data_IF_843386756110
#
_entry.id   IF_843386756110
#
_cell.length_a   1.000
_cell.length_b   1.000
_cell.length_c   1.000
_cell.angle_alpha   90.00
_cell.angle_beta   90.00
_cell.angle_gamma   90.00
#
_symmetry.space_group_name_H-M   'P 1'
#
loop_
_entity.id
_entity.type
_entity.pdbx_description
1 polymer ?
#
# COMPACT_ATOMS: atom_id res chain seq x y z
N UNK A 1 -16.77 -3.29 4.45
CA UNK A 1 -15.31 -3.44 4.78
C UNK A 1 -14.96 -2.73 5.65
N UNK A 2 -14.50 -3.08 6.52
CA UNK A 2 -13.82 -2.13 7.74
C UNK A 2 -12.13 -1.73 6.40
N UNK A 3 -12.08 -0.21 7.11
CA UNK A 3 -10.80 0.36 6.78
C UNK A 3 -9.86 1.39 7.95
N UNK A 4 -8.84 0.79 8.09
CA UNK A 4 -7.84 1.63 8.89
C UNK A 4 -7.17 2.74 8.03
N UNK A 5 -7.11 3.94 8.04
CA UNK A 5 -6.79 5.09 7.54
C UNK A 5 -5.62 5.75 8.84
N UNK A 6 -4.35 6.26 7.79
CA UNK A 6 -3.38 6.90 8.58
C UNK A 6 -2.87 7.87 7.67
N UNK A 7 -2.73 9.25 8.47
CA UNK A 7 -2.02 10.17 7.58
C UNK A 7 -0.62 10.98 8.42
N UNK A 8 0.26 11.41 7.49
CA UNK A 8 0.91 12.14 7.57
C UNK A 8 1.58 13.59 7.21
N UNK A 9 1.50 14.64 7.70
CA UNK A 9 2.06 15.93 7.29
C UNK A 9 3.34 15.93 7.08
N UNK A 10 3.87 16.22 5.49
CA UNK A 10 4.95 16.39 5.20
C UNK A 10 5.29 17.62 4.37
N UNK A 11 6.73 18.17 4.70
CA UNK A 11 7.17 19.08 4.58
C UNK A 11 8.18 19.06 3.01
N UNK A 12 7.41 18.24 2.07
CA UNK A 12 7.71 18.26 0.69
C UNK A 12 7.06 18.42 -0.29
N UNK A 13 7.08 18.63 -1.81
CA UNK A 13 6.11 18.66 -2.91
C UNK A 13 5.46 17.42 -2.53
N UNK A 14 4.27 17.85 -3.60
CA UNK A 14 3.37 16.31 -3.65
C UNK A 14 4.02 15.33 -4.40
N UNK A 15 4.93 15.72 -5.48
CA UNK A 15 5.52 14.91 -6.80
C UNK A 15 6.52 14.20 -6.45
N UNK A 16 7.33 14.71 -5.24
CA UNK A 16 8.49 14.52 -4.88
C UNK A 16 8.10 12.97 -3.75
N UNK A 17 7.10 13.22 -3.03
CA UNK A 17 6.71 12.07 -2.11
C UNK A 17 5.97 11.03 -2.82
N UNK A 18 5.03 11.81 -4.20
CA UNK A 18 4.44 10.18 -4.60
C UNK A 18 5.62 9.67 -5.33
N UNK A 19 6.94 10.34 -6.29
CA UNK A 19 7.60 9.27 -6.71
C UNK A 19 8.79 8.30 -5.53
N UNK A 20 9.16 9.50 -4.43
CA UNK A 20 9.71 8.30 -2.84
C UNK A 20 8.54 7.05 -2.85
N UNK A 21 7.12 7.48 -3.05
CA UNK A 21 6.55 6.21 -2.43
C UNK A 21 6.48 5.16 -3.37
N UNK A 22 6.50 5.21 -4.97
CA UNK A 22 6.40 4.36 -5.96
C UNK A 22 8.38 4.16 -6.50
N UNK A 23 9.16 4.51 -5.65
CA UNK A 23 10.68 4.35 -5.68
C UNK A 23 10.88 2.84 -4.77
N UNK A 24 10.96 1.98 -5.51
CA UNK A 24 11.19 0.34 -4.88
C UNK A 24 12.25 0.28 -4.74
N UNK A 25 13.62 1.05 -4.89
CA UNK A 25 14.48 0.56 -4.25
C UNK A 25 15.17 1.53 -3.37
N UNK A 26 14.21 2.54 -2.93
CA UNK A 26 13.92 3.18 -1.49
C UNK A 26 13.01 2.98 -0.83
N UNK A 27 11.77 1.94 -1.34
CA UNK A 27 10.77 1.80 -0.44
C UNK A 27 11.31 0.94 0.83
N UNK A 28 12.02 -0.13 0.91
CA UNK A 28 12.33 -0.47 2.13
C UNK A 28 12.57 0.15 3.11
N UNK A 29 13.12 1.56 2.94
CA UNK A 29 14.17 2.02 3.73
C UNK A 29 13.55 2.83 4.41
N UNK A 30 12.20 3.23 3.93
CA UNK A 30 11.02 4.08 5.02
C UNK A 30 9.84 3.29 5.38
N UNK A 31 9.24 2.11 4.50
CA UNK A 31 8.17 1.43 4.82
C UNK A 31 8.43 0.62 5.89
N UNK A 32 8.26 0.75 6.95
CA UNK A 32 8.52 -0.27 8.59
C UNK A 32 7.72 -1.32 8.49
N UNK A 33 6.65 -1.19 7.27
CA UNK A 33 5.69 -3.06 7.39
C UNK A 33 6.71 -3.63 6.33
N UNK A 34 7.09 -3.47 4.97
CA UNK A 34 7.91 -4.38 4.51
C UNK A 34 9.20 -4.71 4.64
N UNK A 35 9.58 -5.97 4.49
CA UNK A 35 10.68 -6.64 4.68
C UNK A 35 11.28 -6.99 3.13
N UNK A 36 10.39 -7.58 2.08
CA UNK A 36 11.19 -7.69 0.97
C UNK A 36 9.67 -7.32 0.02
N UNK A 37 9.97 -6.93 -1.49
CA UNK A 37 9.37 -6.44 -2.31
C UNK A 37 9.63 -6.86 -3.55
N UNK A 38 9.10 -7.40 -4.27
CA UNK A 38 9.07 -7.83 -5.94
C UNK A 38 8.25 -7.59 -6.87
N UNK A 39 8.38 -6.83 -8.21
CA UNK A 39 7.52 -7.58 -8.82
C UNK A 39 7.04 -8.21 -9.64
N UNK A 40 6.51 -9.16 -9.98
CA UNK A 40 5.90 -10.19 -10.42
C UNK A 40 6.01 -10.21 -12.12
N UNK A 41 6.49 -10.85 -12.88
CA UNK A 41 6.62 -10.93 -14.67
C UNK A 41 7.89 -10.02 -14.60
N UNK A 42 7.86 -9.37 -15.54
CA UNK A 42 8.76 -8.80 -16.63
C UNK A 42 8.49 -6.87 -15.70
N UNK A 43 7.70 -6.46 -14.84
CA UNK A 43 7.45 -5.12 -14.51
C UNK A 43 8.58 -4.87 -13.83
N UNK A 44 8.92 -3.45 -14.23
CA UNK A 44 10.20 -2.93 -13.37
C UNK A 44 9.38 -1.31 -12.86
N UNK A 45 8.05 -1.16 -12.94
CA UNK A 45 7.86 0.19 -12.25
C UNK A 45 5.94 -0.27 -12.16
N UNK A 46 5.41 0.53 -11.12
CA UNK A 46 4.08 0.77 -10.89
C UNK A 46 3.45 0.87 -12.21
N UNK A 47 2.30 0.14 -12.79
CA UNK A 47 1.01 0.71 -13.83
C UNK A 47 -0.06 -0.32 -13.02
N UNK A 48 -0.95 0.25 -13.92
CA UNK A 48 -2.22 -0.46 -13.85
C UNK A 48 -2.05 -1.71 -13.87
N UNK A 49 -3.02 -2.79 -13.25
CA UNK A 49 -2.35 -4.20 -14.04
C UNK A 49 -1.27 -5.09 -13.60
N UNK A 50 -0.35 -3.81 -13.22
CA UNK A 50 1.25 -4.84 -12.76
C UNK A 50 0.72 -5.17 -10.84
N UNK A 51 1.75 -6.58 -11.17
CA UNK A 51 1.70 -7.19 -9.77
C UNK A 51 2.99 -6.85 -9.34
N UNK A 52 2.62 -7.02 -7.51
CA UNK A 52 3.92 -6.77 -6.76
C UNK A 52 3.83 -7.67 -5.82
N UNK A 53 4.89 -9.19 -5.30
CA UNK A 53 4.58 -9.86 -3.98
C UNK A 53 5.28 -8.68 -3.22
N UNK A 54 4.69 -8.67 -2.00
CA UNK A 54 5.42 -8.35 -0.76
C UNK A 54 5.61 -9.51 0.51
N UNK A 55 6.52 -8.89 1.45
CA UNK A 55 7.01 -9.42 2.32
C UNK A 55 6.47 -8.71 3.50
N UNK A 56 5.90 -8.76 4.90
CA UNK A 56 5.79 -7.96 6.05
C UNK A 56 6.64 -8.15 7.18
N UNK A 57 6.87 -7.48 7.73
CA UNK A 57 7.73 -7.83 8.84
C UNK A 57 7.56 -8.93 9.89
N UNK A 58 6.00 -8.99 10.02
CA UNK A 58 5.69 -9.95 10.79
C UNK A 58 5.90 -11.41 9.93
N UNK A 59 6.35 -11.57 9.11
CA UNK A 59 6.64 -12.64 7.91
C UNK A 59 5.16 -13.56 6.87
N UNK A 60 4.07 -12.05 7.17
CA UNK A 60 2.90 -12.46 6.01
C UNK A 60 3.39 -12.37 4.50
N UNK A 61 3.04 -13.23 3.46
CA UNK A 61 3.26 -12.51 2.42
C UNK A 61 1.88 -12.35 1.72
N UNK A 62 2.08 -11.21 0.60
CA UNK A 62 0.80 -11.04 -0.26
C UNK A 62 1.49 -10.26 -1.69
N UNK A 63 0.58 -10.69 -2.59
CA UNK A 63 0.59 -10.61 -3.94
C UNK A 63 -0.39 -9.28 -4.31
N UNK A 64 -0.29 -8.48 -4.36
CA UNK A 64 -1.22 -7.04 -4.85
C UNK A 64 -0.76 -6.61 -6.54
N UNK A 65 -2.08 -6.33 -7.11
CA UNK A 65 -2.67 -5.76 -8.28
C UNK A 65 -2.77 -4.37 -8.27
N UNK A 66 -1.45 -3.26 -8.97
CA UNK A 66 -1.78 -2.09 -8.98
C UNK A 66 -3.60 -1.99 -9.89
N UNK A 67 -4.87 -1.24 -9.29
CA UNK A 67 -5.49 -1.12 -10.02
C UNK A 67 -5.72 0.30 -10.72
N UNK A 68 -4.52 1.21 -10.41
CA UNK A 68 -5.15 2.59 -10.32
C UNK A 68 -3.27 3.15 -10.11
N UNK A 69 -2.35 4.15 -10.77
CA UNK A 69 -1.43 4.91 -10.64
C UNK A 69 -2.17 5.96 -11.25
N UNK A 70 -1.99 7.00 -10.68
CA UNK A 70 -2.33 8.52 -11.13
C UNK A 70 -1.46 9.37 -10.39
N UNK A 71 -0.37 9.69 -11.02
CA UNK A 71 0.56 10.89 -10.85
C UNK A 71 0.42 11.91 -10.48
N UNK A 72 0.65 13.04 -9.53
CA UNK A 72 1.47 12.74 -8.44
C UNK A 72 0.21 12.89 -7.34
N UNK A 73 -0.81 12.34 -7.77
CA UNK A 73 -1.97 12.25 -6.52
C UNK A 73 -2.63 10.79 -5.62
N UNK A 74 -2.57 9.57 -6.84
CA UNK A 74 -3.06 8.61 -6.22
C UNK A 74 -2.49 6.72 -6.60
N UNK A 75 -2.31 6.36 -5.77
CA UNK A 75 -2.06 4.92 -6.01
C UNK A 75 -2.96 3.77 -5.77
N UNK A 76 -3.84 3.36 -6.10
CA UNK A 76 -4.78 1.99 -5.73
C UNK A 76 -4.26 0.48 -6.24
N UNK A 77 -4.29 -0.08 -4.81
CA UNK A 77 -4.33 -1.57 -5.32
C UNK A 77 -5.04 -2.42 -4.40
N UNK A 78 -5.00 -3.68 -5.29
CA UNK A 78 -6.14 -5.13 -4.41
C UNK A 78 -5.35 -5.99 -4.43
N UNK A 79 -5.51 -6.72 -3.18
CA UNK A 79 -4.91 -8.22 -2.94
C UNK A 79 -5.21 -9.47 -4.28
N UNK A 80 -4.48 -10.05 -4.96
CA UNK A 80 -4.50 -10.99 -6.02
C UNK A 80 -4.63 -12.14 -5.01
N UNK A 81 -3.39 -12.65 -4.02
CA UNK A 81 -3.01 -14.02 -3.30
C UNK A 81 -2.98 -13.03 -2.01
N UNK A 82 -2.65 -13.75 -1.04
CA UNK A 82 -2.29 -13.31 0.19
C UNK A 82 -2.41 -14.59 1.76
N UNK A 83 -2.35 -14.26 2.84
CA UNK A 83 -2.26 -14.77 4.28
C UNK A 83 -3.70 -16.00 3.88
N UNK A 84 -4.09 -16.65 4.38
CA UNK A 84 -5.40 -17.34 4.74
C UNK A 84 -6.09 -16.72 5.38
N UNK A 85 -5.84 -15.42 6.70
CA UNK A 85 -6.85 -15.00 7.29
C UNK A 85 -7.40 -13.68 6.35
N UNK A 86 -7.16 -13.18 5.62
CA UNK A 86 -7.68 -12.31 4.49
C UNK A 86 -8.53 -13.04 3.39
N UNK A 87 -9.36 -12.38 3.42
CA UNK A 87 -10.46 -12.61 2.10
C UNK A 87 -10.45 -11.89 1.33
N UNK A 88 -10.00 -10.65 1.43
CA UNK A 88 -10.48 -9.48 0.60
C UNK A 88 -9.39 -8.50 1.04
N UNK A 89 -8.18 -7.63 0.47
CA UNK A 89 -7.53 -6.80 0.77
C UNK A 89 -7.57 -5.75 -0.10
N UNK A 90 -7.63 -4.09 0.31
CA UNK A 90 -7.56 -2.83 -1.07
C UNK A 90 -6.63 -2.26 -0.18
N UNK A 91 -6.00 -1.57 -1.00
CA UNK A 91 -5.11 -0.11 -0.37
C UNK A 91 -4.97 1.04 -1.22
N UNK A 92 -5.65 1.66 -0.77
CA UNK A 92 -5.29 3.31 -1.53
C UNK A 92 -3.93 4.59 -0.53
N UNK A 93 -3.59 5.09 -1.19
CA UNK A 93 -2.57 6.11 -1.24
C UNK A 93 -2.84 7.33 -2.31
N UNK A 94 -3.00 8.21 -1.31
CA UNK A 94 -3.36 9.89 -1.44
C UNK A 94 -2.65 10.70 -1.09
N UNK A 95 -2.14 11.85 -1.71
CA UNK A 95 -1.18 12.70 -1.63
C UNK A 95 -1.95 14.06 -2.01
N UNK A 96 -1.80 14.84 -1.14
CA UNK A 96 -2.86 16.27 -0.62
C UNK A 96 -2.35 17.32 -0.56
N UNK A 97 -1.96 18.35 -1.23
CA UNK A 97 -1.21 19.94 -1.10
C UNK A 97 -2.15 19.98 0.42
N UNK A 98 -0.98 20.61 1.39
CA UNK A 98 -1.76 21.33 2.17
C UNK A 98 -2.12 22.72 2.25
N UNK A 99 -3.41 23.18 2.46
CA UNK A 99 -3.80 24.39 2.30
C UNK A 99 -3.45 25.07 2.88
N UNK A 100 -2.90 25.00 4.38
CA UNK A 100 -2.39 26.27 5.03
C UNK A 100 -0.93 25.94 5.30
N UNK A 101 -0.29 25.22 4.72
CA UNK A 101 1.25 24.77 4.90
C UNK A 101 1.91 24.83 3.61
N UNK A 102 2.07 26.18 2.72
CA UNK A 102 2.94 26.07 1.84
C UNK A 102 3.95 25.32 1.82
N UNK A 103 3.95 24.03 0.25
CA UNK A 103 5.44 23.27 0.01
C UNK A 103 5.07 21.78 0.63
N UNK A 104 3.80 21.88 1.63
CA UNK A 104 3.63 20.97 2.69
C UNK A 104 2.42 19.61 1.72
N UNK A 105 2.47 18.27 1.82
CA UNK A 105 1.65 17.39 1.47
C UNK A 105 1.26 16.58 2.63
N UNK A 106 0.16 16.49 2.65
CA UNK A 106 -0.58 15.30 3.46
C UNK A 106 -0.42 13.97 2.80
N UNK A 107 -0.03 13.27 3.01
CA UNK A 107 0.37 11.73 3.02
C UNK A 107 -0.59 10.68 3.48
N UNK A 108 -1.70 10.36 2.86
CA UNK A 108 -3.01 9.21 3.62
C UNK A 108 -2.88 7.79 2.91
N UNK A 109 -2.76 7.04 3.57
CA UNK A 109 -2.64 5.77 3.10
C UNK A 109 -3.98 4.63 3.96
N UNK A 110 -4.80 4.18 3.09
CA UNK A 110 -5.62 3.79 3.86
C UNK A 110 -5.85 2.00 3.23
N UNK A 111 -6.13 1.58 4.17
CA UNK A 111 -6.40 0.07 3.86
C UNK A 111 -7.75 -0.71 3.90
N UNK A 112 -8.27 -1.31 3.15
CA UNK A 112 -9.94 -2.03 3.61
C UNK A 112 -9.65 -3.54 3.17
N UNK A 113 -9.96 -4.36 4.38
CA UNK A 113 -10.14 -6.08 4.25
C UNK A 113 -11.01 -6.48 4.74
N UNK A 114 -11.43 -7.51 4.45
CA UNK A 114 -12.32 -8.80 4.97
C UNK A 114 -11.34 -10.13 5.33
N UNK A 115 -11.64 -10.51 6.64
CA UNK A 115 -10.88 -11.33 7.37
C UNK A 115 -11.93 -12.62 7.04
N UNK A 116 -11.41 -13.95 7.22
CA UNK A 116 -12.00 -15.47 6.70
C UNK A 116 -12.38 -15.74 8.39
N UNK A 117 -13.80 -16.29 8.36
CA UNK A 117 -14.09 -16.04 10.13
C UNK A 117 -13.71 -17.49 10.38
N UNK A 118 -13.63 -18.43 9.25
CA UNK A 118 -13.37 -19.93 9.87
C UNK A 118 -11.93 -20.22 10.71
N UNK A 119 -10.76 -19.57 10.55
CA UNK A 119 -9.51 -19.20 11.18
C UNK A 119 -9.76 -18.65 12.72
N UNK A 120 -10.78 -17.77 12.47
CA UNK A 120 -10.71 -17.12 14.17
C UNK A 120 -11.68 -18.35 14.73
N UNK A 121 -12.48 -18.56 14.20
CA UNK A 121 -13.84 -19.65 14.48
C UNK A 121 -12.91 -20.88 15.81
N UNK A 122 -11.75 -21.55 15.14
CA UNK A 122 -10.94 -22.57 15.68
C UNK A 122 -10.02 -21.89 17.06
N UNK A 123 -10.26 -21.04 17.57
CA UNK A 123 -9.63 -20.14 18.55
C UNK A 123 -10.22 -19.72 19.68
N UNK A 124 -11.81 -20.08 19.27
CA UNK A 124 -13.06 -19.63 19.86
C UNK A 124 -14.05 -21.18 20.48
N UNK A 125 -13.70 -22.37 20.25
CA UNK A 125 -13.53 -23.34 20.50
C UNK A 125 -12.64 -23.85 22.04
#
# INVERSE_FOLDING_TARGET
MPAVEDSALIRAPKAALFELAQDYALRLRWDPFLRALRFEGDAAEAAPGVRVWVRAWNGLTMSVEYTRVAPPDTVAMKMIAGPPIFRRFAGSWRFVDERDVPGATRVIFRYAFTTRPSLLARLVD
#
